data_IF_181703485830
#
_entry.id   IF_181703485830
#
_cell.length_a   1.000
_cell.length_b   1.000
_cell.length_c   1.000
_cell.angle_alpha   90.00
_cell.angle_beta   90.00
_cell.angle_gamma   90.00
#
_symmetry.space_group_name_H-M   'P 1'
#
loop_
_entity.id
_entity.type
_entity.pdbx_description
1 polymer ?
#
# COMPACT_ATOMS: atom_id res chain seq x y z
N UNK A 1 7.53 -13.64 -10.55
CA UNK A 1 7.59 -11.94 -10.11
C UNK A 1 8.72 -11.36 -9.34
N UNK A 2 9.64 -10.79 -9.76
CA UNK A 2 10.73 -10.35 -9.46
C UNK A 2 10.47 -8.90 -8.07
N UNK A 3 11.02 -9.38 -6.60
CA UNK A 3 10.53 -8.46 -5.69
C UNK A 3 11.28 -6.74 -6.27
N UNK A 4 10.16 -6.13 -6.09
CA UNK A 4 10.29 -5.18 -6.41
C UNK A 4 10.43 -3.51 -5.39
N UNK A 5 11.25 -3.77 -4.64
CA UNK A 5 11.69 -2.48 -3.38
C UNK A 5 11.27 -1.43 -3.46
N UNK A 6 11.49 -0.75 -4.69
CA UNK A 6 10.85 1.03 -5.10
C UNK A 6 9.36 1.45 -4.79
N UNK A 7 8.67 -0.19 -5.90
CA UNK A 7 7.05 -0.08 -5.81
C UNK A 7 6.86 -0.30 -4.71
N UNK A 8 7.01 -1.40 -3.75
CA UNK A 8 7.27 -1.26 -1.94
C UNK A 8 7.24 -0.26 -1.22
N UNK A 9 8.37 -0.12 -1.55
CA UNK A 9 8.85 1.41 -0.73
C UNK A 9 7.70 2.53 -0.82
N UNK A 10 7.08 3.20 -2.45
CA UNK A 10 6.33 3.88 -2.82
C UNK A 10 5.24 3.88 -2.07
N UNK A 11 4.32 2.38 -2.35
CA UNK A 11 3.33 1.87 -1.91
C UNK A 11 3.44 2.41 -0.49
N UNK A 12 4.10 1.83 0.30
CA UNK A 12 4.26 2.51 2.18
C UNK A 12 4.47 3.69 2.31
N UNK A 13 4.54 4.60 1.44
CA UNK A 13 4.88 5.85 1.74
C UNK A 13 3.43 6.80 0.98
N UNK A 14 3.14 6.29 0.41
CA UNK A 14 1.76 6.82 -0.12
C UNK A 14 0.66 6.12 0.40
N UNK A 15 0.90 5.19 1.52
CA UNK A 15 -0.40 4.83 2.46
C UNK A 15 -0.13 5.69 3.74
N UNK A 16 1.64 6.30 4.20
CA UNK A 16 1.77 7.45 5.20
C UNK A 16 1.37 8.75 4.83
N UNK A 17 1.33 8.79 3.87
CA UNK A 17 1.12 10.17 3.43
C UNK A 17 -0.48 10.75 3.52
N UNK A 18 -1.00 9.79 3.55
CA UNK A 18 -2.74 10.14 2.64
C UNK A 18 -3.38 9.27 3.43
N UNK A 19 -2.92 8.26 4.35
CA UNK A 19 -3.87 7.51 5.25
C UNK A 19 -4.40 8.56 6.12
N UNK A 20 -5.70 8.52 6.72
CA UNK A 20 -6.28 9.26 7.64
C UNK A 20 -6.38 8.17 8.95
N UNK A 21 -7.70 8.32 9.54
CA UNK A 21 -7.32 7.79 10.96
C UNK A 21 -8.39 6.20 10.45
N UNK A 22 -9.20 6.00 9.70
CA UNK A 22 -9.44 4.75 8.81
C UNK A 22 -8.74 4.30 8.19
N UNK A 23 -7.83 4.80 7.50
CA UNK A 23 -7.00 4.26 6.65
C UNK A 23 -6.58 5.51 5.25
N UNK A 24 -5.82 4.15 3.69
CA UNK A 24 -5.98 4.85 2.44
C UNK A 24 -7.16 3.95 2.17
N UNK A 25 -7.91 4.39 1.09
CA UNK A 25 -8.96 3.43 0.17
C UNK A 25 -7.98 3.43 -0.62
N UNK A 26 -7.83 1.60 -1.09
CA UNK A 26 -7.40 1.57 -2.24
C UNK A 26 -8.13 1.58 -3.58
N UNK A 27 -8.96 2.54 -3.74
CA UNK A 27 -9.60 3.24 -4.70
C UNK A 27 -8.25 4.69 -4.99
N UNK A 28 -7.93 5.30 -3.95
CA UNK A 28 -7.27 6.71 -3.62
C UNK A 28 -5.95 5.94 -3.89
N UNK A 29 -5.33 4.76 -3.00
CA UNK A 29 -4.25 4.23 -3.53
C UNK A 29 -3.81 4.12 -5.02
N UNK A 30 -4.67 3.53 -5.33
CA UNK A 30 -4.87 3.60 -6.98
C UNK A 30 -4.42 4.66 -7.29
N UNK A 31 -5.01 5.80 -7.50
CA UNK A 31 -4.72 6.94 -7.86
C UNK A 31 -3.43 8.45 -7.34
N UNK A 32 -3.52 7.50 -6.56
CA UNK A 32 -2.22 8.32 -5.80
C UNK A 32 -0.73 7.77 -6.18
N UNK A 33 -0.85 6.72 -6.60
CA UNK A 33 0.42 6.10 -6.47
C UNK A 33 1.08 6.44 -8.15
N UNK A 34 1.92 7.68 -8.30
CA UNK A 34 1.87 7.71 -10.18
C UNK A 34 3.21 7.68 -10.26
N UNK A 35 3.34 6.90 -11.83
CA UNK A 35 3.95 6.51 -12.44
C UNK A 35 4.21 5.09 -13.19
N UNK A 36 4.89 5.44 -14.51
CA UNK A 36 5.51 4.14 -15.45
C UNK A 36 4.11 3.27 -16.11
N UNK A 37 2.86 3.08 -15.04
CA UNK A 37 1.95 2.44 -15.63
C UNK A 37 0.49 3.50 -15.59
N UNK A 38 -0.03 4.00 -16.63
CA UNK A 38 -1.46 4.66 -16.70
C UNK A 38 -2.07 3.87 -15.91
N UNK A 39 -2.20 2.38 -15.56
CA UNK A 39 -2.94 1.43 -15.11
C UNK A 39 -2.94 0.97 -14.06
N UNK A 40 -3.29 0.21 -12.79
CA UNK A 40 -3.63 -0.36 -12.07
C UNK A 40 -2.94 -1.76 -12.69
N UNK A 41 -1.57 -2.55 -12.22
CA UNK A 41 -1.20 -3.79 -12.83
C UNK A 41 -1.33 -4.83 -11.57
N UNK A 42 -0.95 -6.22 -12.43
CA UNK A 42 -1.05 -7.28 -11.90
C UNK A 42 0.48 -7.11 -10.40
N UNK A 43 1.60 -7.08 -11.12
CA UNK A 43 2.60 -6.24 -10.25
C UNK A 43 1.99 -5.23 -9.18
N UNK A 44 1.29 -4.46 -9.04
CA UNK A 44 0.98 -3.78 -7.90
C UNK A 44 -0.10 -4.49 -7.06
N UNK A 45 -0.86 -4.96 -7.61
CA UNK A 45 -1.78 -6.15 -6.71
C UNK A 45 -1.07 -7.14 -5.86
N UNK A 46 -0.06 -8.00 -6.37
CA UNK A 46 0.94 -8.77 -6.01
C UNK A 46 1.37 -8.24 -5.17
N UNK A 47 2.54 -7.22 -5.30
CA UNK A 47 3.08 -6.44 -3.88
C UNK A 47 1.97 -5.76 -2.63
N UNK A 48 1.32 -5.16 -2.73
CA UNK A 48 -0.03 -5.04 -2.44
C UNK A 48 -0.55 -6.36 -1.65
N UNK A 49 -0.51 -7.25 -2.13
CA UNK A 49 -0.80 -8.27 -1.08
C UNK A 49 0.43 -8.93 -0.48
N UNK A 50 1.81 -8.85 -0.95
CA UNK A 50 2.86 -9.50 -0.24
C UNK A 50 2.74 -8.45 1.44
N UNK A 51 2.85 -7.15 1.10
CA UNK A 51 2.48 -6.20 2.16
C UNK A 51 1.55 -6.32 2.89
N UNK A 52 0.35 -6.68 2.42
CA UNK A 52 -0.56 -7.15 3.54
C UNK A 52 -0.44 -8.44 4.29
N UNK A 53 0.33 -9.37 3.67
CA UNK A 53 0.12 -10.96 4.13
C UNK A 53 1.55 -11.02 5.19
N UNK A 54 2.76 -10.02 4.88
CA UNK A 54 3.43 -9.87 6.00
C UNK A 54 3.22 -8.95 7.03
N UNK A 55 2.36 -8.67 7.06
CA UNK A 55 1.83 -7.78 8.33
C UNK A 55 2.20 -5.89 8.17
N UNK A 56 2.99 -5.46 7.36
CA UNK A 56 3.14 -3.90 6.97
C UNK A 56 2.01 -3.42 6.27
N UNK A 57 1.53 -3.44 6.28
CA UNK A 57 -0.54 -3.34 5.81
C UNK A 57 -1.30 -3.47 6.54
N UNK A 58 -2.05 -3.18 7.27
CA UNK A 58 -3.72 -4.00 7.41
C UNK A 58 -4.78 -3.69 6.59
N UNK A 59 -5.42 -4.56 6.07
CA UNK A 59 -6.24 -4.18 4.94
C UNK A 59 -7.62 -4.41 5.85
N UNK A 60 -8.52 -3.71 5.71
CA UNK A 60 -9.97 -3.53 6.19
C UNK A 60 -11.08 -3.86 5.09
N UNK A 61 -11.38 -4.94 5.30
CA UNK A 61 -12.28 -5.36 4.44
C UNK A 61 -13.76 -4.34 3.65
N UNK A 62 -14.13 -4.41 2.49
CA UNK A 62 -15.03 -3.24 2.26
C UNK A 62 -16.70 -3.85 2.95
N UNK A 63 -16.75 -3.26 3.60
CA UNK A 63 -18.01 -2.84 4.22
C UNK A 63 -19.40 -2.13 4.11
N UNK A 64 -20.00 -2.97 3.64
CA UNK A 64 -21.40 -1.84 3.04
C UNK A 64 -21.04 -1.01 1.89
N UNK A 65 -20.87 0.42 2.15
CA UNK A 65 -21.05 1.64 1.00
C UNK A 65 -19.36 1.82 1.43
N UNK A 66 -18.73 1.11 2.42
CA UNK A 66 -17.36 1.99 2.86
C UNK A 66 -16.51 1.34 1.66
N UNK A 67 -15.13 1.39 0.85
CA UNK A 67 -14.19 0.90 -0.03
C UNK A 67 -13.50 -0.14 1.19
N UNK A 68 -12.75 -0.53 0.37
CA UNK A 68 -11.63 -1.26 0.91
C UNK A 68 -10.67 -0.56 1.41
N UNK A 69 -9.76 -0.56 2.70
CA UNK A 69 -9.38 0.07 2.91
C UNK A 69 -7.52 -0.47 3.68
N UNK A 70 -6.38 0.41 3.22
CA UNK A 70 -5.57 -0.02 3.50
C UNK A 70 -4.83 1.06 4.91
N UNK A 71 -4.19 0.24 5.65
CA UNK A 71 -3.42 1.20 7.07
C UNK A 71 -1.96 0.92 7.02
N UNK A 72 -1.27 1.40 7.46
CA UNK A 72 -0.01 1.34 7.77
C UNK A 72 0.28 0.29 9.29
N UNK A 73 1.01 -0.18 9.34
CA UNK A 73 1.42 -0.91 10.82
C UNK A 73 2.24 -0.14 11.07
N UNK A 74 2.87 -0.49 12.53
CA UNK A 74 4.30 -0.47 13.28
C UNK A 74 5.21 -1.38 12.54
N UNK A 75 5.41 -2.31 12.09
CA UNK A 75 5.90 -3.32 10.79
C UNK A 75 6.32 -2.13 9.81
N UNK A 76 5.14 -1.92 9.27
CA UNK A 76 5.13 -1.07 7.84
C UNK A 76 5.63 0.43 8.42
N UNK A 77 5.93 1.03 8.83
CA UNK A 77 6.74 2.31 9.64
C UNK A 77 8.38 1.81 9.59
N UNK A 78 8.64 0.40 10.59
CA UNK A 78 10.36 0.09 10.53
C UNK A 78 10.24 -0.66 9.48
N UNK A 79 9.72 -1.10 7.94
CA UNK A 79 10.20 -1.52 6.92
C UNK A 79 10.55 -0.02 6.13
N UNK A 80 9.49 0.99 6.19
CA UNK A 80 10.15 2.15 5.54
C UNK A 80 11.32 2.43 6.16
N UNK A 81 12.14 3.18 7.30
CA UNK A 81 12.76 3.35 7.79
C UNK A 81 14.32 2.25 7.30
N UNK A 82 14.22 0.51 6.73
CA UNK A 82 14.63 -0.31 6.33
C UNK A 82 15.13 0.28 5.38
N UNK A 83 13.93 0.57 4.09
CA UNK A 83 14.44 0.86 2.81
C UNK A 83 15.09 1.95 2.05
N UNK A 84 14.68 3.02 3.15
CA UNK A 84 15.28 4.31 2.87
C UNK A 84 16.85 4.40 3.42
N UNK A 85 17.22 3.38 4.07
CA UNK A 85 19.00 2.97 4.47
C UNK A 85 19.93 2.76 2.69
#
# INVERSE_FOLDING_TARGET
>A
MKRDKELALRMLQVVQENADTDGMDLTHLRAALPGRHEAWTIEMVYHLGLLVDAGYLSKKAKTGIDPASVQLTWAGHDLIEQLMK
#
